data_IF_374197876756
#
_entry.id   IF_374197876756
#
_cell.length_a   1.000
_cell.length_b   1.000
_cell.length_c   1.000
_cell.angle_alpha   90.00
_cell.angle_beta   90.00
_cell.angle_gamma   90.00
#
_symmetry.space_group_name_H-M   'P 1'
#
loop_
_entity.id
_entity.type
_entity.pdbx_description
1 polymer ?
#
# COMPACT_ATOMS: atom_id res chain seq x y z
N UNK A 1 56.60 65.04 -21.77
CA UNK A 1 56.51 65.19 -23.02
C UNK A 1 55.05 64.32 -23.61
N UNK A 2 54.23 65.67 -23.54
CA UNK A 2 52.82 64.97 -23.67
C UNK A 2 52.37 64.46 -25.54
N UNK A 3 51.68 63.94 -25.32
CA UNK A 3 51.40 63.34 -26.96
C UNK A 3 49.51 62.91 -26.46
N UNK A 4 48.76 64.07 -27.02
CA UNK A 4 47.41 63.90 -26.79
C UNK A 4 46.60 63.15 -28.19
N UNK A 5 46.27 62.20 -28.33
CA UNK A 5 45.20 61.51 -29.24
C UNK A 5 43.72 61.54 -29.25
N UNK A 6 43.28 62.50 -30.12
CA UNK A 6 42.12 62.61 -30.45
C UNK A 6 41.33 61.39 -31.41
N UNK A 7 40.23 60.98 -30.77
CA UNK A 7 39.69 60.03 -31.57
C UNK A 7 38.28 60.25 -31.96
N UNK A 8 38.01 60.35 -33.13
CA UNK A 8 36.73 60.55 -33.90
C UNK A 8 35.53 59.82 -33.69
N UNK A 9 34.68 59.77 -32.77
CA UNK A 9 33.64 58.80 -32.54
C UNK A 9 32.64 58.52 -34.09
N UNK A 10 32.30 57.97 -35.04
CA UNK A 10 31.92 58.16 -35.92
C UNK A 10 30.24 57.35 -35.33
N UNK A 11 29.28 58.44 -35.46
CA UNK A 11 27.85 57.82 -34.52
C UNK A 11 27.34 56.96 -35.99
N UNK A 12 26.89 55.67 -36.28
CA UNK A 12 26.21 55.25 -37.51
C UNK A 12 24.98 54.97 -37.07
N UNK A 13 23.77 55.89 -37.35
CA UNK A 13 22.62 55.91 -36.90
C UNK A 13 22.53 54.40 -38.14
N UNK A 14 21.98 53.53 -37.19
CA UNK A 14 20.81 51.77 -37.77
C UNK A 14 19.99 51.91 -37.71
N UNK A 15 18.90 52.46 -39.12
CA UNK A 15 17.74 51.98 -38.91
C UNK A 15 16.80 50.52 -38.76
N UNK A 16 16.57 50.14 -38.32
CA UNK A 16 15.92 48.84 -38.02
C UNK A 16 14.77 49.26 -38.59
N UNK A 17 14.50 48.60 -39.83
CA UNK A 17 12.79 48.37 -40.00
C UNK A 17 12.00 47.14 -39.50
N UNK A 18 11.08 47.41 -38.78
CA UNK A 18 10.71 46.08 -38.35
C UNK A 18 9.74 45.45 -39.43
N UNK A 19 9.79 44.77 -39.85
CA UNK A 19 8.99 44.08 -40.72
C UNK A 19 7.96 43.23 -39.55
N UNK A 20 6.49 43.89 -39.69
CA UNK A 20 5.52 42.92 -39.16
C UNK A 20 4.67 42.00 -39.93
N UNK A 21 5.33 40.61 -39.09
CA UNK A 21 5.23 39.69 -39.14
C UNK A 21 3.74 39.14 -39.46
N UNK A 22 3.06 38.24 -40.04
CA UNK A 22 1.46 37.90 -39.78
C UNK A 22 1.44 37.21 -38.72
N UNK A 23 0.23 37.32 -37.17
CA UNK A 23 0.66 36.71 -36.62
C UNK A 23 -0.14 35.33 -36.69
N UNK A 24 0.68 34.38 -36.17
CA UNK A 24 0.23 33.46 -36.54
C UNK A 24 -1.66 33.03 -36.05
N UNK A 25 -1.83 31.96 -37.15
CA UNK A 25 -3.64 31.67 -36.73
C UNK A 25 -3.39 31.17 -35.15
N UNK A 26 -4.64 32.12 -34.51
CA UNK A 26 -4.67 31.31 -32.76
C UNK A 26 -4.99 29.72 -33.48
N UNK A 27 -4.31 29.05 -31.90
CA UNK A 27 -4.29 27.48 -31.77
C UNK A 27 -6.68 27.05 -31.80
N UNK A 28 -6.90 26.61 -32.37
CA UNK A 28 -8.24 26.12 -31.76
C UNK A 28 -8.07 26.07 -30.32
N UNK A 29 -9.07 26.82 -29.23
CA UNK A 29 -9.00 26.77 -28.36
C UNK A 29 -9.49 24.91 -27.78
N UNK A 30 -8.86 24.30 -26.63
CA UNK A 30 -8.77 22.55 -26.29
C UNK A 30 -10.68 22.64 -25.79
N UNK A 31 -11.40 21.61 -26.01
CA UNK A 31 -12.56 21.55 -25.74
C UNK A 31 -12.51 21.46 -24.03
N UNK A 32 -13.28 22.54 -23.65
CA UNK A 32 -13.65 22.62 -22.30
C UNK A 32 -13.91 21.10 -21.28
N UNK A 33 -13.13 20.50 -20.39
CA UNK A 33 -12.91 19.91 -19.86
C UNK A 33 -14.30 19.86 -19.22
N UNK A 34 -15.17 18.66 -19.77
CA UNK A 34 -16.61 18.32 -18.60
C UNK A 34 -16.13 18.02 -17.44
N UNK A 35 -16.63 18.85 -16.28
CA UNK A 35 -16.90 18.79 -15.29
C UNK A 35 -17.13 17.03 -14.79
N UNK A 36 -16.20 16.04 -14.43
CA UNK A 36 -16.40 14.97 -13.71
C UNK A 36 -17.39 14.91 -12.07
N UNK A 37 -18.41 14.61 -12.40
CA UNK A 37 -18.86 14.59 -10.97
C UNK A 37 -18.64 13.31 -10.44
N UNK A 38 -18.74 13.66 -8.98
CA UNK A 38 -18.15 12.74 -7.74
C UNK A 38 -18.71 11.11 -8.20
N UNK A 39 -18.16 9.89 -8.49
CA UNK A 39 -18.79 8.75 -8.33
C UNK A 39 -19.19 8.38 -7.11
N UNK A 40 -20.40 7.98 -7.00
CA UNK A 40 -21.17 7.55 -5.67
C UNK A 40 -20.29 7.03 -4.96
N UNK A 41 -19.81 6.28 -3.42
CA UNK A 41 -19.55 5.26 -3.31
C UNK A 41 -20.07 3.87 -2.97
N UNK A 42 -18.73 2.39 -3.61
CA UNK A 42 -19.52 1.26 -3.53
C UNK A 42 -20.04 0.89 -2.24
N UNK A 43 -19.83 1.33 -1.36
CA UNK A 43 -20.06 0.83 -0.14
C UNK A 43 -20.27 2.40 0.87
N UNK A 44 -21.14 2.06 1.93
CA UNK A 44 -21.37 3.10 2.64
C UNK A 44 -20.34 3.36 3.83
N UNK A 45 -19.81 4.27 4.42
CA UNK A 45 -18.58 4.90 5.16
C UNK A 45 -19.39 3.81 6.41
N UNK A 46 -17.97 3.52 7.59
CA UNK A 46 -18.27 2.95 8.84
C UNK A 46 -16.81 3.40 9.88
N UNK A 47 -16.98 3.77 10.91
CA UNK A 47 -16.78 4.19 11.54
C UNK A 47 -16.35 2.76 13.09
N UNK A 48 -15.05 2.38 13.15
CA UNK A 48 -15.01 1.34 14.12
C UNK A 48 -14.51 2.13 15.44
N UNK A 49 -14.69 2.32 16.52
CA UNK A 49 -14.22 3.23 17.72
C UNK A 49 -13.18 2.32 18.58
N UNK A 50 -12.32 2.91 19.31
CA UNK A 50 -11.53 1.58 20.10
C UNK A 50 -12.59 1.07 21.12
N UNK A 51 -13.79 1.63 21.82
CA UNK A 51 -14.35 0.56 22.55
C UNK A 51 -14.92 -1.01 21.82
N UNK A 52 -15.42 0.01 20.59
CA UNK A 52 -16.17 -1.32 19.52
C UNK A 52 -15.14 -2.42 19.12
N UNK A 53 -14.11 -1.97 19.12
CA UNK A 53 -12.54 -2.94 18.57
C UNK A 53 -12.21 -3.94 19.85
N UNK A 54 -11.94 -3.37 21.17
CA UNK A 54 -12.10 -3.91 22.27
C UNK A 54 -13.17 -4.74 22.06
N UNK A 55 -14.34 -4.55 22.46
CA UNK A 55 -15.21 -5.38 21.81
C UNK A 55 -15.10 -7.02 21.39
N UNK A 56 -15.30 -6.28 20.18
CA UNK A 56 -14.82 -6.97 19.00
C UNK A 56 -13.27 -8.34 19.45
N UNK A 57 -12.35 -7.44 19.81
CA UNK A 57 -11.56 -8.41 20.83
C UNK A 57 -11.76 -9.34 21.62
N UNK A 58 -12.33 -9.19 22.51
CA UNK A 58 -13.08 -9.94 23.51
C UNK A 58 -13.64 -11.36 23.19
N UNK A 59 -14.14 -11.48 21.57
CA UNK A 59 -14.67 -12.37 21.33
C UNK A 59 -13.63 -13.63 20.09
N UNK A 60 -12.62 -12.70 20.36
CA UNK A 60 -11.79 -12.94 19.74
C UNK A 60 -10.43 -14.49 20.86
N UNK A 61 -10.87 -13.82 21.65
CA UNK A 61 -9.80 -14.52 23.08
C UNK A 61 -9.56 -15.91 22.85
N UNK A 62 -8.37 -16.37 23.10
CA UNK A 62 -8.11 -17.82 23.28
C UNK A 62 -7.39 -18.44 22.18
N UNK A 63 -6.54 -19.63 22.61
CA UNK A 63 -5.33 -20.09 22.28
C UNK A 63 -5.52 -20.31 20.43
N UNK A 64 -4.20 -19.90 20.20
CA UNK A 64 -4.04 -20.06 18.42
C UNK A 64 -4.38 -18.46 17.96
N UNK A 65 -5.13 -18.21 16.66
CA UNK A 65 -4.86 -17.09 16.04
C UNK A 65 -6.43 -16.83 15.19
N UNK A 66 -7.27 -16.46 15.90
CA UNK A 66 -8.85 -15.53 15.32
C UNK A 66 -8.69 -14.16 14.74
N UNK A 67 -9.60 -14.30 13.95
CA UNK A 67 -9.66 -12.71 13.28
C UNK A 67 -11.49 -12.60 13.13
N UNK A 68 -11.61 -11.37 13.51
CA UNK A 68 -13.04 -10.51 12.79
C UNK A 68 -13.30 -9.74 12.07
N UNK A 69 -13.87 -9.96 10.98
CA UNK A 69 -14.15 -9.12 9.64
C UNK A 69 -14.68 -7.69 10.03
N UNK A 70 -14.15 -6.77 10.05
CA UNK A 70 -14.30 -5.11 9.85
C UNK A 70 -15.07 -4.71 8.23
N UNK A 71 -14.35 -5.12 7.27
CA UNK A 71 -14.58 -4.80 6.11
C UNK A 71 -14.14 -6.31 5.21
N UNK A 72 -15.39 -6.40 5.03
CA UNK A 72 -15.22 -7.60 3.37
C UNK A 72 -14.71 -7.14 2.12
N UNK A 73 -14.43 -7.46 0.85
CA UNK A 73 -13.69 -7.30 -0.15
C UNK A 73 -14.67 -7.57 -1.28
N UNK A 74 -15.72 -8.01 -1.27
CA UNK A 74 -16.62 -8.56 -2.40
C UNK A 74 -17.50 -6.36 -2.97
N UNK A 75 -17.27 -5.62 -2.60
CA UNK A 75 -17.40 -4.88 -2.72
C UNK A 75 -16.59 -3.40 -3.15
N UNK A 76 -15.44 -4.00 -2.68
CA UNK A 76 -14.02 -3.16 -2.92
C UNK A 76 -12.89 -4.07 -3.08
N UNK A 77 -11.32 -3.60 -3.38
CA UNK A 77 -10.71 -4.16 -3.46
C UNK A 77 -9.94 -4.06 -2.08
N UNK A 78 -10.01 -4.27 -0.84
CA UNK A 78 -9.83 -3.89 0.18
C UNK A 78 -10.31 -5.36 1.36
N UNK A 79 -9.72 -6.00 1.78
CA UNK A 79 -10.40 -6.21 3.49
C UNK A 79 -9.59 -6.30 4.36
N UNK A 80 -10.13 -5.84 5.68
CA UNK A 80 -9.96 -5.01 7.35
C UNK A 80 -10.28 -6.19 8.23
N UNK A 81 -9.60 -6.91 8.87
CA UNK A 81 -9.19 -8.28 9.74
C UNK A 81 -8.71 -7.23 11.42
N UNK A 82 -9.30 -7.46 12.21
CA UNK A 82 -8.98 -7.26 13.66
C UNK A 82 -8.74 -8.87 13.69
N UNK A 83 -6.95 -9.22 14.02
CA UNK A 83 -6.71 -10.36 13.84
C UNK A 83 -5.88 -10.49 16.12
N UNK A 84 -6.15 -11.45 16.46
CA UNK A 84 -5.93 -11.33 17.94
C UNK A 84 -5.39 -13.30 17.78
N UNK A 85 -4.22 -13.31 18.83
CA UNK A 85 -3.35 -14.37 18.74
C UNK A 85 -2.85 -14.72 19.65
N UNK A 86 -3.16 -15.79 20.43
CA UNK A 86 -2.47 -16.61 21.52
C UNK A 86 -1.82 -17.50 21.63
N UNK A 87 -0.52 -17.65 22.14
CA UNK A 87 0.31 -18.82 22.04
C UNK A 87 0.70 -19.25 20.76
N UNK A 88 0.57 -18.60 19.56
CA UNK A 88 0.52 -18.83 18.41
C UNK A 88 1.93 -18.82 17.69
N UNK A 89 1.76 -19.92 16.86
CA UNK A 89 3.24 -19.67 15.67
C UNK A 89 2.27 -20.61 14.70
N UNK A 90 2.75 -19.59 13.65
CA UNK A 90 2.23 -20.18 12.49
C UNK A 90 2.74 -21.16 11.96
N UNK A 91 2.22 -22.35 11.54
CA UNK A 91 2.65 -23.79 10.99
C UNK A 91 3.28 -23.86 9.60
N UNK A 92 2.97 -22.72 8.55
CA UNK A 92 3.55 -22.67 7.50
C UNK A 92 3.60 -20.92 7.32
N UNK A 93 4.60 -20.91 6.56
CA UNK A 93 5.05 -19.49 5.87
C UNK A 93 4.21 -19.41 4.81
N UNK A 94 3.70 -18.10 4.19
CA UNK A 94 2.76 -17.70 3.27
C UNK A 94 3.40 -16.53 2.24
N UNK A 95 2.93 -16.45 1.01
CA UNK A 95 3.15 -16.15 -0.11
C UNK A 95 1.73 -15.80 -0.64
N UNK A 96 1.41 -14.33 -1.14
CA UNK A 96 0.13 -13.67 -2.17
C UNK A 96 0.43 -13.48 -3.16
N UNK A 97 -0.08 -13.83 -4.36
CA UNK A 97 0.38 -13.22 -5.30
C UNK A 97 -0.43 -11.89 -6.04
N UNK A 98 -1.13 -12.11 -5.36
CA UNK A 98 -2.22 -10.52 -5.69
C UNK A 98 -3.17 -9.79 -4.38
N UNK A 99 -2.13 -10.44 -3.09
CA UNK A 99 -2.61 -9.48 -2.37
C UNK A 99 -1.25 -8.50 -0.96
N UNK A 100 -1.46 -7.42 -1.10
CA UNK A 100 -0.89 -6.55 -0.51
C UNK A 100 -1.26 -6.56 1.09
N UNK A 101 -0.34 -6.53 2.14
CA UNK A 101 -0.99 -6.34 3.17
C UNK A 101 -0.19 -4.87 4.21
N UNK A 102 -0.80 -3.94 4.97
CA UNK A 102 -0.94 -3.34 5.81
C UNK A 102 -1.28 -3.76 7.51
N UNK A 103 -0.21 -4.51 8.39
CA UNK A 103 -0.38 -4.63 9.41
C UNK A 103 -0.46 -3.54 10.65
N UNK A 104 -0.89 -3.07 11.17
CA UNK A 104 -0.88 -2.62 12.47
C UNK A 104 -1.19 -3.17 13.95
N UNK A 105 -0.03 -3.00 14.70
CA UNK A 105 0.29 -3.86 15.60
C UNK A 105 -0.44 -3.09 16.82
N UNK A 106 -2.03 -3.79 17.50
CA UNK A 106 -2.66 -3.21 18.70
C UNK A 106 -2.52 -2.95 19.80
N UNK A 107 -1.52 -4.16 20.36
CA UNK A 107 -1.20 -4.78 21.54
C UNK A 107 -0.24 -5.86 21.13
N UNK A 108 0.65 -6.39 22.26
CA UNK A 108 1.26 -7.36 22.64
C UNK A 108 2.58 -6.95 21.28
N UNK A 109 3.25 -8.54 21.57
CA UNK A 109 4.51 -8.69 20.46
C UNK A 109 4.11 -9.95 19.93
N UNK A 110 5.06 -9.57 18.68
CA UNK A 110 5.54 -10.86 17.64
C UNK A 110 6.60 -10.95 17.15
N UNK A 111 6.95 -12.02 16.51
CA UNK A 111 8.43 -12.11 15.55
C UNK A 111 7.37 -12.61 14.24
N UNK A 112 8.11 -11.51 13.05
CA UNK A 112 7.74 -11.85 11.74
C UNK A 112 8.86 -12.56 10.96
N UNK A 113 8.61 -13.44 10.24
CA UNK A 113 9.07 -14.49 9.11
C UNK A 113 9.12 -13.62 7.96
N UNK A 114 9.83 -12.82 7.46
CA UNK A 114 10.06 -11.71 5.70
C UNK A 114 10.92 -11.98 4.87
N UNK A 115 10.74 -12.33 3.82
CA UNK A 115 11.46 -12.51 2.67
C UNK A 115 11.99 -13.94 2.53
N UNK A 116 12.89 -13.86 1.53
CA UNK A 116 13.52 -15.57 1.47
C UNK A 116 12.52 -15.85 0.14
N UNK A 117 12.58 -17.31 0.41
CA UNK A 117 11.66 -18.16 -0.67
C UNK A 117 11.19 -19.66 0.02
N UNK A 118 9.71 -19.95 -0.17
CA UNK A 118 9.05 -21.03 0.05
C UNK A 118 10.23 -22.05 -0.11
N UNK A 119 10.19 -23.32 0.83
CA UNK A 119 10.78 -24.51 0.44
C UNK A 119 9.31 -25.46 0.29
N UNK A 120 9.46 -26.15 -1.07
CA UNK A 120 8.66 -26.95 -1.85
C UNK A 120 6.70 -26.23 -1.30
N UNK A 121 6.87 -24.89 -2.29
CA UNK A 121 5.30 -24.62 -2.18
C UNK A 121 4.47 -25.48 -2.44
N UNK A 122 3.12 -25.03 -1.97
CA UNK A 122 2.28 -25.86 -2.33
C UNK A 122 1.28 -24.44 -2.50
N UNK A 123 0.02 -24.29 -3.54
CA UNK A 123 -0.59 -23.83 -3.84
C UNK A 123 -1.83 -24.53 -3.40
N UNK A 124 -2.22 -23.06 -2.38
CA UNK A 124 -3.81 -23.86 -1.78
C UNK A 124 -5.22 -23.30 -1.99
N UNK A 125 -4.88 -22.11 -2.97
CA UNK A 125 -5.98 -21.59 -3.84
C UNK A 125 -4.92 -20.52 -5.01
N UNK A 126 -5.94 -20.24 -6.22
CA UNK A 126 -5.17 -19.16 -6.93
C UNK A 126 -4.40 -18.24 -6.43
N UNK A 127 -3.01 -18.26 -6.53
CA UNK A 127 -1.84 -17.63 -5.97
C UNK A 127 -1.76 -17.22 -4.23
N UNK A 128 -2.71 -17.99 -3.79
CA UNK A 128 -2.21 -18.75 -2.31
C UNK A 128 -1.17 -19.72 -1.98
N UNK A 129 0.02 -19.47 -1.55
CA UNK A 129 1.11 -20.46 -1.82
C UNK A 129 1.35 -20.59 -0.07
N UNK A 130 1.81 -22.01 0.42
CA UNK A 130 2.21 -22.23 1.87
C UNK A 130 3.30 -23.28 1.35
N UNK A 131 4.52 -23.37 2.75
CA UNK A 131 4.87 -24.09 3.04
C UNK A 131 5.25 -24.12 4.33
N UNK A 132 5.93 -25.50 5.41
CA UNK A 132 6.24 -25.14 6.85
C UNK A 132 7.45 -25.15 6.81
N UNK A 133 8.55 -24.84 5.47
CA UNK A 133 9.63 -23.85 5.68
C UNK A 133 9.87 -22.94 4.48
N UNK A 134 11.19 -22.15 5.14
CA UNK A 134 11.59 -21.27 4.22
C UNK A 134 13.15 -21.14 4.40
N UNK A 135 13.77 -20.89 3.51
CA UNK A 135 15.46 -19.98 2.96
C UNK A 135 15.04 -18.79 2.77
N UNK A 136 16.84 -17.91 3.21
CA UNK A 136 16.86 -16.91 3.43
C UNK A 136 15.96 -15.69 3.76
N UNK A 137 15.33 -16.15 4.57
CA UNK A 137 14.10 -15.26 5.50
C UNK A 137 14.89 -14.29 6.32
N UNK A 138 14.18 -13.38 7.18
CA UNK A 138 14.93 -12.52 8.26
C UNK A 138 13.67 -12.63 9.11
N UNK A 139 14.15 -12.53 10.60
CA UNK A 139 13.03 -12.88 11.45
C UNK A 139 12.96 -10.81 11.96
N UNK A 140 12.21 -10.36 12.10
CA UNK A 140 11.94 -9.05 12.82
C UNK A 140 10.90 -9.32 13.90
N UNK A 141 11.52 -8.33 15.40
CA UNK A 141 10.65 -8.22 16.39
C UNK A 141 9.44 -6.89 16.36
N UNK A 142 8.56 -6.94 16.46
CA UNK A 142 7.23 -6.13 16.46
C UNK A 142 6.80 -6.18 17.67
N UNK A 143 5.90 -4.78 17.54
CA UNK A 143 5.12 -4.29 19.01
C UNK A 143 4.33 -3.37 18.68
N UNK A 144 3.32 -3.37 20.04
CA UNK A 144 1.97 -2.25 19.70
C UNK A 144 2.95 -1.35 19.25
N UNK A 145 2.05 -0.33 18.40
CA UNK A 145 2.75 0.65 17.54
C UNK A 145 3.01 0.92 16.30
N UNK A 146 3.79 -0.57 16.04
CA UNK A 146 4.82 -0.61 15.15
C UNK A 146 3.22 -0.84 13.33
N UNK A 147 4.03 -0.53 12.53
CA UNK A 147 3.39 -0.94 11.23
C UNK A 147 4.45 -0.74 10.24
N UNK A 148 3.88 -2.29 9.49
CA UNK A 148 4.44 -3.05 9.03
C UNK A 148 3.74 -2.91 7.27
N UNK A 149 4.70 -3.36 5.95
CA UNK A 149 4.17 -3.00 4.73
C UNK A 149 4.57 -4.46 4.01
N UNK A 150 3.97 -5.47 3.82
CA UNK A 150 4.15 -6.49 2.95
C UNK A 150 3.62 -6.67 1.83
N UNK A 151 4.28 -6.39 0.60
CA UNK A 151 3.73 -6.26 -0.68
C UNK A 151 3.56 -7.89 -0.95
N UNK A 152 2.89 -7.87 -2.13
CA UNK A 152 2.57 -9.54 -2.91
C UNK A 152 3.66 -10.24 -3.07
N UNK A 153 3.98 -11.10 -3.27
CA UNK A 153 5.14 -11.95 -3.31
C UNK A 153 6.31 -12.22 -2.61
N UNK A 154 5.82 -11.37 -1.23
CA UNK A 154 6.47 -11.58 -0.06
C UNK A 154 6.14 -12.49 0.65
N UNK A 155 7.18 -13.31 1.08
CA UNK A 155 7.25 -14.49 1.75
C UNK A 155 7.20 -13.85 3.10
N UNK A 156 6.17 -14.70 4.24
CA UNK A 156 5.81 -13.70 5.15
C UNK A 156 5.06 -15.06 6.08
N UNK A 157 5.31 -14.67 7.92
CA UNK A 157 4.88 -15.95 8.59
C UNK A 157 5.04 -15.10 9.77
N UNK A 158 4.23 -15.31 10.68
CA UNK A 158 4.92 -14.76 12.52
C UNK A 158 4.73 -15.71 13.61
N UNK A 159 5.37 -15.34 14.75
CA UNK A 159 4.98 -16.41 16.02
C UNK A 159 4.90 -15.56 17.12
N UNK A 160 3.99 -15.71 17.77
CA UNK A 160 3.81 -14.71 19.04
C UNK A 160 4.46 -14.76 20.51
N UNK A 161 4.87 -13.85 20.71
CA UNK A 161 5.70 -13.70 21.89
C UNK A 161 5.35 -13.44 22.99
N UNK A 162 4.94 -14.26 23.95
CA UNK A 162 4.15 -13.74 25.24
C UNK A 162 2.54 -14.56 25.05
N UNK A 163 1.78 -13.70 26.11
CA UNK A 163 0.47 -13.65 25.95
C UNK A 163 -0.30 -14.14 24.71
N UNK A 164 -0.65 -12.41 24.60
CA UNK A 164 -1.25 -12.53 23.27
C UNK A 164 -0.36 -10.86 22.58
N UNK A 165 -0.93 -11.27 21.08
CA UNK A 165 -0.53 -10.53 19.76
C UNK A 165 -2.29 -9.78 19.22
N UNK A 166 -2.47 -8.48 18.68
CA UNK A 166 -3.09 -8.16 18.15
C UNK A 166 -2.66 -6.88 17.48
N UNK A 167 -3.35 -7.26 16.03
CA UNK A 167 -3.54 -5.93 14.74
C UNK A 167 -4.40 -6.07 14.15
N UNK A 168 -4.50 -4.84 13.47
CA UNK A 168 -5.37 -4.51 12.12
C UNK A 168 -4.21 -5.22 11.11
N UNK A 169 -5.23 -6.19 10.19
CA UNK A 169 -4.82 -6.33 8.82
C UNK A 169 -5.44 -5.26 7.23
N UNK A 170 -4.88 -4.92 6.62
CA UNK A 170 -5.67 -4.30 5.64
C UNK A 170 -4.89 -5.03 4.85
N UNK A 171 -5.45 -5.48 4.16
CA UNK A 171 -4.97 -6.36 2.45
C UNK A 171 -5.26 -5.73 1.58
N UNK A 172 -4.77 -5.19 0.45
CA UNK A 172 -4.88 -4.68 -0.92
C UNK A 172 -5.37 -5.56 -2.16
N UNK A 173 -6.27 -5.81 -3.15
CA UNK A 173 -6.14 -6.54 -3.98
C UNK A 173 -5.80 -5.67 -5.21
N UNK A 174 -4.67 -5.30 -5.85
CA UNK A 174 -4.35 -4.26 -7.03
C UNK A 174 -5.08 -4.93 -8.60
N UNK A 175 -5.71 -6.24 -8.14
CA UNK A 175 -6.04 -6.59 -9.86
C UNK A 175 -7.85 -7.00 -9.37
N UNK A 176 -8.16 -6.56 -7.72
CA UNK A 176 -9.45 -6.86 -7.71
C UNK A 176 -9.74 -7.42 -6.82
N UNK A 177 -10.54 -7.59 -6.15
CA UNK A 177 -10.74 -9.03 -5.08
C UNK A 177 -10.70 -10.18 -5.74
N UNK A 178 -10.03 -11.42 -4.68
CA UNK A 178 -9.86 -12.74 -4.98
C UNK A 178 -11.53 -13.33 -5.24
N UNK A 179 -11.41 -14.10 -6.57
CA UNK A 179 -12.31 -15.04 -7.11
C UNK A 179 -13.31 -15.42 -6.08
N UNK A 180 -14.57 -15.83 -5.45
CA UNK A 180 -15.21 -16.40 -4.42
C UNK A 180 -14.49 -17.52 -4.44
N UNK A 181 -14.66 -18.27 -3.08
CA UNK A 181 -13.75 -19.83 -2.98
C UNK A 181 -14.80 -20.95 -3.93
N UNK A 182 -14.43 -21.83 -4.84
CA UNK A 182 -15.83 -22.77 -4.70
C UNK A 182 -16.50 -23.00 -3.62
N UNK A 183 -17.90 -23.74 -4.23
CA UNK A 183 -18.52 -23.71 -3.61
C UNK A 183 -18.20 -25.21 -2.76
N UNK A 184 -18.56 -26.09 -1.84
CA UNK A 184 -18.18 -26.90 -0.89
C UNK A 184 -19.05 -28.31 -1.08
#
# INVERSE_FOLDING_TARGET
>A
MNRTFAGLLLVGLVFFFAADAPAAPAAPAAPAATARRPVAPPVPYFVKTAASLAELEKTLQGKGGKAGDLLKPAATSIEIVLRHEEDFEQAEHEIHDGKDHIFFVTDGQATLTLGGELVAPKEISPGEWRSPKSTNSKTVDVAKGDLIFIPHGTLHGRSVKGKRFTMVIASFFPNGPPPPAPAK
#
